data_IF_199140697730
#
_entry.id   IF_199140697730
#
_cell.length_a   1.000
_cell.length_b   1.000
_cell.length_c   1.000
_cell.angle_alpha   90.00
_cell.angle_beta   90.00
_cell.angle_gamma   90.00
#
_symmetry.space_group_name_H-M   'P 1'
#
loop_
_entity.id
_entity.type
_entity.pdbx_description
1 polymer ?
#
# COMPACT_ATOMS: atom_id res chain seq x y z
N UNK A 1 10.76 -13.44 15.71
CA UNK A 1 9.53 -12.75 16.46
C UNK A 1 8.84 -12.24 15.30
N UNK A 2 7.00 -12.84 15.99
CA UNK A 2 6.29 -12.37 14.43
C UNK A 2 5.97 -11.20 14.82
N UNK A 3 5.86 -9.84 14.19
CA UNK A 3 5.11 -8.80 13.97
C UNK A 3 4.30 -8.49 14.80
N UNK A 4 3.90 -7.64 15.41
CA UNK A 4 2.93 -6.71 16.23
C UNK A 4 1.69 -7.14 15.72
N UNK A 5 1.06 -7.79 16.56
CA UNK A 5 -0.29 -7.99 16.34
C UNK A 5 -1.18 -6.95 16.49
N UNK A 6 -0.99 -5.69 17.11
CA UNK A 6 -1.37 -4.23 17.48
C UNK A 6 -1.32 -3.41 16.37
N UNK A 7 -0.35 -3.28 15.99
CA UNK A 7 -0.21 -2.67 14.50
C UNK A 7 -0.47 -3.48 13.18
N UNK A 8 -0.85 -4.65 13.25
CA UNK A 8 -1.49 -5.44 12.56
C UNK A 8 -2.76 -5.16 12.39
N UNK A 9 -3.58 -5.12 13.44
CA UNK A 9 -4.49 -4.91 13.44
C UNK A 9 -5.31 -3.76 12.96
N UNK A 10 -4.32 -2.37 13.54
CA UNK A 10 -4.63 -0.74 13.48
C UNK A 10 -4.40 -0.74 11.83
N UNK A 11 -3.60 -1.28 11.27
CA UNK A 11 -3.05 -1.08 9.42
C UNK A 11 -4.33 -1.91 8.94
N UNK A 12 -5.01 -3.02 9.45
CA UNK A 12 -5.83 -3.47 8.88
C UNK A 12 -7.52 -2.47 8.89
N UNK A 13 -7.62 -2.18 10.64
CA UNK A 13 -8.98 -1.21 10.59
C UNK A 13 -8.43 0.05 9.55
N UNK A 14 -7.57 0.70 9.30
CA UNK A 14 -7.19 1.92 8.20
C UNK A 14 -7.17 1.23 6.93
N UNK A 15 -7.04 0.52 6.57
CA UNK A 15 -7.01 -0.49 5.19
C UNK A 15 -8.91 -0.52 5.13
N UNK A 16 -9.69 -0.82 5.89
CA UNK A 16 -10.81 -1.13 5.61
C UNK A 16 -11.46 0.40 5.36
N UNK A 17 -10.82 1.31 5.99
CA UNK A 17 -11.65 3.09 5.65
C UNK A 17 -11.28 3.65 4.21
N UNK A 18 -10.04 2.90 4.04
CA UNK A 18 -9.41 3.38 2.37
C UNK A 18 -10.23 2.79 1.41
N UNK A 19 -10.46 1.66 1.28
CA UNK A 19 -11.28 0.45 0.87
C UNK A 19 -12.50 1.22 0.61
N UNK A 20 -13.31 1.48 1.84
CA UNK A 20 -14.46 2.45 1.62
C UNK A 20 -14.40 3.58 0.47
N UNK A 21 -13.16 4.38 0.21
CA UNK A 21 -13.15 5.58 0.04
C UNK A 21 -12.76 5.00 -1.15
N UNK A 22 -12.59 4.38 -1.70
CA UNK A 22 -12.20 3.25 -3.43
C UNK A 22 -13.01 4.13 -4.40
N UNK A 23 -13.24 5.29 -4.97
CA UNK A 23 -14.20 5.55 -6.26
C UNK A 23 -14.41 4.68 -7.23
N UNK A 24 -14.64 4.75 -8.14
CA UNK A 24 -15.26 3.30 -9.31
C UNK A 24 -14.74 4.01 -10.36
N UNK A 25 -14.26 5.49 -10.34
CA UNK A 25 -14.28 7.09 -11.37
C UNK A 25 -12.36 7.30 -11.40
N UNK A 26 -11.93 6.57 -10.58
CA UNK A 26 -10.31 7.00 -10.09
C UNK A 26 -9.84 6.11 -11.16
N UNK A 27 -8.96 7.14 -11.66
CA UNK A 27 -8.24 7.13 -13.00
C UNK A 27 -6.43 6.52 -12.04
N UNK A 28 -6.42 6.40 -10.54
CA UNK A 28 -4.86 6.09 -9.48
C UNK A 28 -4.66 4.91 -9.90
N UNK A 29 -3.66 4.33 -10.54
CA UNK A 29 -2.76 3.00 -10.59
C UNK A 29 -2.68 2.53 -9.14
N UNK A 30 -2.83 2.74 -8.04
CA UNK A 30 -2.93 2.47 -6.78
C UNK A 30 -4.72 1.85 -6.93
N UNK A 31 -5.26 2.46 -7.04
CA UNK A 31 -7.00 2.02 -7.27
C UNK A 31 -7.60 1.27 -7.99
N UNK A 32 -6.86 1.05 -9.43
CA UNK A 32 -6.89 0.21 -10.00
C UNK A 32 -6.36 -1.71 -9.43
N UNK A 33 -5.62 -1.43 -8.45
CA UNK A 33 -4.46 -2.87 -7.75
C UNK A 33 -5.56 -2.76 -6.84
N UNK A 34 -6.46 -1.89 -5.88
CA UNK A 34 -7.25 -2.11 -4.88
C UNK A 34 -8.83 -2.46 -5.37
N UNK A 35 -8.56 -2.07 -6.98
CA UNK A 35 -9.89 -2.70 -7.31
C UNK A 35 -9.83 -4.49 -7.61
N UNK A 36 -8.68 -4.53 -8.01
CA UNK A 36 -8.19 -6.24 -8.51
C UNK A 36 -8.45 -6.63 -7.18
N UNK A 37 -8.04 -6.03 -6.24
CA UNK A 37 -7.75 -7.52 -5.10
C UNK A 37 -9.55 -7.65 -4.61
N UNK A 38 -10.64 -6.41 -4.33
CA UNK A 38 -11.37 -6.40 -4.27
C UNK A 38 -12.88 -7.38 -4.91
N UNK A 39 -12.14 -7.52 -6.14
CA UNK A 39 -12.61 -8.72 -7.47
C UNK A 39 -12.43 -10.27 -6.80
N UNK A 40 -10.97 -10.40 -6.92
CA UNK A 40 -10.34 -11.54 -6.13
C UNK A 40 -10.75 -11.76 -4.74
N UNK A 41 -10.78 -11.15 -3.60
CA UNK A 41 -10.38 -11.86 -2.72
C UNK A 41 -11.93 -10.90 -1.24
N UNK A 42 -12.68 -10.02 -2.36
CA UNK A 42 -13.32 -9.59 -0.92
C UNK A 42 -12.87 -8.46 -0.53
N UNK A 43 -14.00 -7.42 0.22
CA UNK A 43 -13.50 -6.71 1.21
C UNK A 43 -11.87 -7.08 2.11
N UNK A 44 -12.68 -8.24 3.04
CA UNK A 44 -11.73 -8.28 4.25
C UNK A 44 -10.24 -9.13 3.79
N UNK A 45 -10.63 -9.37 2.29
CA UNK A 45 -8.82 -10.09 2.09
C UNK A 45 -8.11 -8.78 1.32
N UNK A 46 -9.04 -8.32 0.65
CA UNK A 46 -8.51 -7.29 -0.04
C UNK A 46 -7.51 -6.14 1.33
N UNK A 47 -8.28 -5.54 2.34
CA UNK A 47 -8.08 -4.93 3.56
C UNK A 47 -6.54 -5.75 4.01
N UNK A 48 -7.03 -6.69 4.54
CA UNK A 48 -5.56 -7.91 4.71
C UNK A 48 -4.54 -7.24 3.39
N UNK A 49 -4.68 -7.62 2.38
CA UNK A 49 -3.64 -7.41 1.65
C UNK A 49 -2.65 -5.98 1.94
N UNK A 50 -3.54 -5.03 1.34
CA UNK A 50 -3.22 -3.55 1.80
C UNK A 50 -2.76 -3.19 2.92
N UNK A 51 -2.66 -3.66 3.82
CA UNK A 51 -2.17 -3.50 5.13
C UNK A 51 -1.02 -4.31 5.42
N UNK A 52 -0.67 -5.49 4.83
CA UNK A 52 0.73 -6.77 4.24
C UNK A 52 1.89 -5.38 3.62
N UNK A 53 0.84 -5.03 2.60
CA UNK A 53 1.66 -4.30 1.60
C UNK A 53 2.31 -2.97 2.40
N UNK A 54 1.23 -1.76 3.25
CA UNK A 54 1.80 -0.64 3.96
C UNK A 54 2.86 -1.34 5.12
N UNK A 55 2.33 -2.52 5.41
CA UNK A 55 3.62 -2.89 6.70
C UNK A 55 4.88 -2.78 6.26
N UNK A 56 4.84 -3.71 4.85
CA UNK A 56 6.30 -4.21 4.47
C UNK A 56 7.30 -2.70 3.93
N UNK A 57 6.53 -1.91 3.65
CA UNK A 57 6.73 -0.47 3.12
C UNK A 57 7.35 0.13 4.17
N UNK A 58 6.59 0.19 5.05
CA UNK A 58 6.68 0.73 7.07
C UNK A 58 8.42 0.22 7.27
N UNK A 59 8.67 -1.04 7.06
CA UNK A 59 9.47 -1.95 7.30
C UNK A 59 10.93 -1.71 6.84
N UNK A 60 10.82 -1.75 5.50
CA UNK A 60 11.94 -0.81 4.68
C UNK A 60 12.12 0.32 5.07
N UNK A 61 11.40 0.94 5.45
CA UNK A 61 11.54 2.55 5.55
C UNK A 61 12.40 2.22 6.91
N UNK A 62 11.68 1.73 8.09
CA UNK A 62 12.49 2.30 9.77
C UNK A 62 13.75 1.28 9.17
N UNK A 63 14.34 -0.28 8.46
CA UNK A 63 15.50 -0.62 8.38
C UNK A 63 16.13 -0.06 7.75
N UNK A 64 16.30 1.11 6.94
CA UNK A 64 16.86 1.42 5.93
C UNK A 64 16.87 3.28 6.63
N UNK A 65 16.35 3.71 7.92
CA UNK A 65 16.26 4.97 8.14
C UNK A 65 15.94 5.81 7.07
N UNK A 66 15.47 5.50 5.53
CA UNK A 66 14.17 6.63 4.98
C UNK A 66 13.24 6.75 4.98
N UNK A 67 13.18 8.15 4.42
CA UNK A 67 11.85 9.03 4.64
C UNK A 67 11.08 8.54 3.46
N UNK A 68 9.49 7.76 3.92
CA UNK A 68 8.74 7.64 2.77
C UNK A 68 8.31 8.66 1.40
N UNK A 69 9.29 8.32 0.78
CA UNK A 69 9.11 8.49 -0.83
C UNK A 69 7.67 8.48 -2.02
N UNK A 70 6.70 9.11 -2.04
CA UNK A 70 5.58 8.11 -2.70
C UNK A 70 6.57 8.37 -4.43
N UNK A 71 7.47 7.06 -4.58
CA UNK A 71 7.15 7.11 -6.19
C UNK A 71 6.24 7.53 -7.18
N UNK A 72 6.17 9.11 -8.15
CA UNK A 72 5.77 8.80 -9.06
C UNK A 72 5.78 7.86 -9.99
N UNK A 73 4.70 6.94 -10.36
CA UNK A 73 4.52 6.21 -11.93
C UNK A 73 5.11 7.69 -12.89
N UNK A 74 6.04 7.73 -13.43
CA UNK A 74 7.21 8.28 -14.06
C UNK A 74 7.61 9.43 -14.05
N UNK A 75 9.19 8.88 -13.06
CA UNK A 75 10.15 9.73 -14.25
C UNK A 75 11.05 9.15 -13.21
N UNK A 76 11.39 8.24 -13.70
CA UNK A 76 13.18 7.25 -14.07
C UNK A 76 13.91 8.19 -14.91
N UNK A 77 14.12 9.61 -14.28
CA UNK A 77 15.15 10.62 -15.24
C UNK A 77 16.64 9.67 -15.41
N UNK A 78 16.84 9.15 -15.72
CA UNK A 78 18.15 8.59 -16.19
C UNK A 78 19.02 9.27 -16.20
N UNK A 79 19.71 9.25 -15.05
CA UNK A 79 20.91 10.10 -14.75
C UNK A 79 22.05 9.10 -15.74
N UNK A 80 21.84 10.01 -16.89
CA UNK A 80 23.03 9.68 -17.82
C UNK A 80 24.15 10.81 -17.69
N UNK A 81 24.89 10.68 -16.14
CA UNK A 81 26.17 10.88 -16.31
C UNK A 81 26.99 10.74 -17.50
N UNK A 82 27.66 11.45 -18.12
CA UNK A 82 28.57 11.59 -19.19
C UNK A 82 29.74 12.18 -18.36
#
# INVERSE_FOLDING_TARGET
>A
KRGDAYLRSLAIQGAHAVLRQVRPDSEHPDDHRLRRWLSRHGQKGAAVRLANRNLRIVWVLLQNDQTYRRQPAGCQEATMSH
#
